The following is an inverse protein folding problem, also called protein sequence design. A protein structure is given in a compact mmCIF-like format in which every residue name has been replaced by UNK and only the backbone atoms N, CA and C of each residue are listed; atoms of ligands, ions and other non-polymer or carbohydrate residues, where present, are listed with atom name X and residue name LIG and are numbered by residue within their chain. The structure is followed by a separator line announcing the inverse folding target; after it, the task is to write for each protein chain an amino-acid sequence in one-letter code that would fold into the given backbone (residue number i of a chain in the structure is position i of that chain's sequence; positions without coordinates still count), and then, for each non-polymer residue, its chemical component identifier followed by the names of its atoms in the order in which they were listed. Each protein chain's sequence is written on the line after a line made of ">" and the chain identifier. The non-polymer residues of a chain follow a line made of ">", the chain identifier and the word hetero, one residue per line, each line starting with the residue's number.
data_IF_204327342116
#
_entry.id   IF_204327342116
#
_cell.length_a   1.000
_cell.length_b   1.000
_cell.length_c   1.000
_cell.angle_alpha   90.00
_cell.angle_beta   90.00
_cell.angle_gamma   90.00
#
_symmetry.space_group_name_H-M   'P 1'
#
loop_
_entity.id
_entity.type
_entity.pdbx_description
1 polymer ?
#
# COMPACT_ATOMS: atom_id res chain seq x y z
N UNK A 1 39.37 -28.73 -39.92
CA UNK A 1 38.65 -27.24 -39.18
C UNK A 1 37.34 -27.36 -38.63
N UNK A 2 37.03 -27.88 -37.60
CA UNK A 2 35.74 -27.58 -36.53
C UNK A 2 34.96 -26.44 -36.66
N UNK A 3 33.62 -26.79 -36.77
CA UNK A 3 33.13 -25.46 -36.69
C UNK A 3 32.75 -25.22 -34.86
N UNK A 4 32.93 -23.85 -34.39
CA UNK A 4 32.46 -23.68 -33.34
C UNK A 4 31.24 -23.20 -33.14
N UNK A 5 30.27 -23.78 -32.21
CA UNK A 5 29.16 -23.82 -31.64
C UNK A 5 28.98 -21.63 -31.77
N UNK A 6 27.94 -21.20 -31.87
CA UNK A 6 27.87 -20.03 -31.61
C UNK A 6 26.55 -19.89 -30.30
N UNK A 7 27.15 -19.75 -28.90
CA UNK A 7 26.15 -19.42 -27.74
C UNK A 7 25.44 -18.37 -27.73
N UNK A 8 24.56 -18.24 -28.36
CA UNK A 8 23.21 -17.40 -28.16
C UNK A 8 22.99 -17.55 -26.46
N UNK A 9 23.53 -16.60 -25.99
CA UNK A 9 22.98 -16.50 -24.40
C UNK A 9 21.67 -15.28 -24.34
N UNK A 10 21.09 -15.44 -23.58
CA UNK A 10 19.62 -14.43 -23.68
C UNK A 10 20.29 -13.26 -23.47
N UNK A 11 20.04 -12.28 -24.36
CA UNK A 11 20.28 -11.07 -24.78
C UNK A 11 19.24 -10.11 -23.60
N UNK A 12 19.63 -9.82 -22.46
CA UNK A 12 18.77 -9.04 -21.14
C UNK A 12 18.61 -7.58 -21.56
N UNK A 13 18.63 -7.26 -23.09
CA UNK A 13 17.61 -5.98 -23.17
C UNK A 13 16.13 -5.93 -22.93
N UNK A 14 15.88 -6.15 -22.05
CA UNK A 14 14.14 -6.16 -22.16
C UNK A 14 14.06 -4.63 -21.99
N UNK A 15 13.92 -4.42 -23.11
CA UNK A 15 12.92 -2.55 -23.36
C UNK A 15 11.98 -2.47 -22.13
N UNK A 16 11.84 -1.24 -21.59
CA UNK A 16 10.99 -1.04 -20.64
C UNK A 16 9.33 -0.77 -21.06
N UNK A 17 8.96 -2.04 -20.82
CA UNK A 17 7.36 -2.82 -21.15
C UNK A 17 6.32 -2.27 -20.36
N UNK A 18 6.96 -1.56 -19.48
CA UNK A 18 5.87 -0.98 -18.70
C UNK A 18 4.62 0.30 -19.24
N UNK A 19 3.40 0.00 -19.63
CA UNK A 19 2.31 0.77 -19.85
C UNK A 19 2.95 2.26 -19.02
N UNK A 20 3.83 3.28 -19.73
CA UNK A 20 4.22 4.51 -19.21
C UNK A 20 3.22 4.99 -18.50
N UNK A 21 2.95 4.76 -17.10
CA UNK A 21 2.39 5.87 -15.69
C UNK A 21 2.42 7.50 -16.00
N UNK A 22 1.86 8.24 -15.88
CA UNK A 22 2.01 9.32 -15.61
C UNK A 22 3.17 10.18 -15.43
N UNK A 23 3.14 9.55 -13.71
CA UNK A 23 4.67 9.79 -13.23
C UNK A 23 5.82 8.98 -14.37
N UNK A 24 5.71 8.30 -14.77
CA UNK A 24 6.93 7.76 -15.44
C UNK A 24 7.23 8.88 -16.60
N UNK A 25 6.25 9.10 -17.35
CA UNK A 25 6.22 10.09 -18.16
C UNK A 25 7.31 11.46 -17.87
N UNK A 26 6.65 12.19 -16.95
CA UNK A 26 7.11 13.07 -15.95
C UNK A 26 8.67 12.85 -15.75
N UNK A 27 8.59 12.20 -14.99
CA UNK A 27 10.43 11.69 -14.21
C UNK A 27 11.03 11.02 -15.97
N UNK A 28 10.78 10.43 -17.07
CA UNK A 28 11.50 10.49 -18.52
C UNK A 28 11.64 11.90 -19.11
N UNK A 29 10.58 12.92 -19.48
CA UNK A 29 10.90 14.35 -19.18
C UNK A 29 12.53 14.81 -18.30
N UNK A 30 12.12 15.00 -17.45
CA UNK A 30 12.95 15.43 -16.43
C UNK A 30 14.47 14.78 -16.66
N UNK A 31 14.49 13.53 -16.79
CA UNK A 31 15.45 12.90 -17.38
C UNK A 31 16.24 13.38 -18.30
N UNK A 32 15.47 13.66 -19.25
CA UNK A 32 15.97 13.87 -21.00
C UNK A 32 16.35 15.09 -20.87
N UNK A 33 15.94 16.20 -20.03
CA UNK A 33 16.33 17.59 -19.78
C UNK A 33 17.41 17.47 -19.06
N UNK A 34 18.06 16.88 -18.29
CA UNK A 34 19.32 16.72 -17.60
C UNK A 34 20.02 16.19 -18.38
N UNK A 35 20.08 15.03 -19.69
CA UNK A 35 20.64 14.61 -20.77
C UNK A 35 21.18 15.90 -21.23
N UNK A 36 20.21 16.76 -21.96
CA UNK A 36 20.54 17.72 -22.92
C UNK A 36 21.27 18.57 -22.51
N UNK A 37 21.30 19.02 -21.07
CA UNK A 37 22.18 19.90 -20.16
C UNK A 37 23.73 19.56 -20.36
N UNK A 38 23.86 18.36 -20.19
CA UNK A 38 24.91 17.75 -19.93
C UNK A 38 25.18 17.56 -18.58
N UNK A 39 23.67 17.47 -17.26
CA UNK A 39 24.12 17.49 -16.31
C UNK A 39 24.27 16.13 -15.46
N UNK A 40 25.10 16.48 -14.65
CA UNK A 40 25.05 14.67 -13.91
C UNK A 40 25.30 14.89 -12.32
N UNK A 41 24.12 14.34 -11.45
CA UNK A 41 24.94 14.81 -10.33
C UNK A 41 25.84 13.79 -9.42
N UNK A 42 26.33 14.91 -8.57
CA UNK A 42 27.61 14.42 -8.11
C UNK A 42 27.56 13.01 -7.47
N UNK A 43 28.62 12.22 -6.98
CA UNK A 43 28.66 11.05 -6.16
C UNK A 43 28.15 11.57 -4.87
N UNK A 44 27.56 10.29 -4.30
CA UNK A 44 26.82 10.66 -2.71
C UNK A 44 27.37 10.69 -2.01
N UNK A 45 28.10 11.89 -1.56
CA UNK A 45 29.05 12.16 -0.14
C UNK A 45 28.65 11.34 0.80
N UNK A 46 27.46 11.95 1.48
CA UNK A 46 26.86 11.56 2.82
C UNK A 46 25.40 10.92 2.20
N UNK A 47 25.16 10.06 3.10
CA UNK A 47 23.62 9.73 3.02
C UNK A 47 22.58 10.88 2.75
N UNK A 48 21.91 10.81 2.10
CA UNK A 48 20.67 12.01 2.26
C UNK A 48 18.95 11.25 2.34
N UNK A 49 18.42 11.70 2.77
CA UNK A 49 16.96 11.38 3.06
C UNK A 49 15.99 11.93 1.96
N UNK A 50 16.84 13.44 1.76
CA UNK A 50 15.71 14.80 0.99
C UNK A 50 16.67 15.49 -0.03
N UNK A 51 16.50 16.31 -0.41
CA UNK A 51 17.33 17.20 -1.91
C UNK A 51 17.79 18.26 -0.34
N UNK A 52 17.55 18.10 0.68
CA UNK A 52 18.28 19.16 1.22
C UNK A 52 19.93 19.01 1.83
N UNK A 53 19.81 17.28 1.96
CA UNK A 53 20.94 16.52 2.94
C UNK A 53 20.86 16.45 4.18
N UNK A 54 19.50 17.23 4.87
CA UNK A 54 19.35 17.37 6.45
C UNK A 54 19.10 15.94 6.72
N UNK A 55 19.15 15.60 7.54
CA UNK A 55 18.24 14.32 8.15
C UNK A 55 19.07 13.26 8.96
N UNK A 56 18.96 11.88 9.61
CA UNK A 56 19.73 10.71 10.02
C UNK A 56 20.36 10.50 8.80
N UNK A 57 21.62 10.00 9.08
CA UNK A 57 22.27 9.56 7.81
C UNK A 57 21.84 8.11 7.75
N UNK A 58 22.52 7.04 7.67
CA UNK A 58 22.46 5.59 6.40
C UNK A 58 21.90 4.65 7.97
N UNK A 59 22.34 5.09 8.68
CA UNK A 59 22.33 4.72 9.78
C UNK A 59 20.95 3.67 10.28
N UNK A 60 19.98 4.68 10.28
CA UNK A 60 18.34 4.25 10.08
C UNK A 60 18.00 2.99 9.36
N UNK A 61 19.09 2.21 8.07
CA UNK A 61 18.69 1.40 7.72
C UNK A 61 19.28 -0.18 8.37
N UNK A 62 20.16 0.43 9.33
CA UNK A 62 20.96 -0.62 9.77
C UNK A 62 22.07 -1.23 9.40
N UNK A 63 22.64 -2.54 9.72
CA UNK A 63 23.74 -3.08 8.80
C UNK A 63 22.99 -3.91 7.84
N UNK A 64 23.57 -3.72 6.42
CA UNK A 64 23.38 -3.91 4.97
C UNK A 64 23.88 -4.69 4.41
N UNK A 65 24.85 -5.08 4.63
CA UNK A 65 25.36 -6.23 3.94
C UNK A 65 25.35 -7.76 4.21
N UNK A 66 25.26 -7.94 3.07
CA UNK A 66 24.45 -9.41 2.75
C UNK A 66 22.79 -9.13 2.82
N UNK A 67 22.18 -8.34 2.80
CA UNK A 67 20.98 -7.96 2.68
C UNK A 67 20.31 -8.11 1.08
N UNK A 68 19.54 -8.70 0.79
CA UNK A 68 18.61 -8.17 -0.25
C UNK A 68 17.74 -6.92 0.08
N UNK A 69 18.15 -6.16 -1.04
CA UNK A 69 17.68 -4.52 -1.03
C UNK A 69 17.15 -3.97 -2.00
N UNK A 70 15.76 -3.86 -1.82
CA UNK A 70 14.81 -3.07 -3.29
C UNK A 70 15.02 -1.14 -2.49
N UNK A 71 15.67 -0.35 -3.39
CA UNK A 71 15.71 0.99 -4.09
C UNK A 71 14.65 1.00 -4.64
N UNK A 72 13.38 1.65 -4.29
CA UNK A 72 12.14 2.28 -5.17
C UNK A 72 11.97 3.29 -5.59
N UNK A 73 12.17 3.73 -6.79
CA UNK A 73 12.30 5.07 -7.36
C UNK A 73 13.79 5.59 -7.46
N UNK A 74 14.83 4.44 -7.82
CA UNK A 74 15.73 4.99 -7.55
C UNK A 74 16.39 5.85 -8.69
N UNK A 75 15.88 6.27 -9.53
CA UNK A 75 16.32 7.47 -10.27
C UNK A 75 17.68 6.84 -11.02
N UNK A 76 19.17 7.73 -10.84
CA UNK A 76 19.65 7.59 -11.13
C UNK A 76 20.98 6.33 -10.43
N UNK A 77 20.31 6.37 -9.69
CA UNK A 77 21.02 4.66 -8.78
C UNK A 77 21.96 5.37 -8.01
N UNK A 78 21.95 6.60 -7.69
CA UNK A 78 23.27 6.87 -6.14
C UNK A 78 23.38 6.16 -4.90
N UNK A 79 21.73 5.96 -4.25
CA UNK A 79 22.02 5.77 -3.24
C UNK A 79 22.06 3.88 -3.18
N UNK A 80 21.72 2.89 -4.43
CA UNK A 80 21.77 1.91 -4.76
C UNK A 80 23.55 1.67 -4.69
N UNK A 81 23.91 2.52 -5.57
CA UNK A 81 25.53 1.93 -5.94
C UNK A 81 26.11 2.04 -4.15
N UNK A 82 25.88 3.35 -3.50
CA UNK A 82 26.53 3.41 -2.11
C UNK A 82 26.10 2.08 -1.75
N UNK A 83 25.03 1.54 -1.20
CA UNK A 83 24.29 0.36 -0.60
C UNK A 83 25.22 -1.19 -1.29
N UNK A 84 25.50 -1.01 -2.51
CA UNK A 84 26.17 -2.35 -3.15
C UNK A 84 27.42 -2.36 -2.54
N UNK A 85 28.77 -1.00 -2.40
CA UNK A 85 29.81 -0.84 -2.03
C UNK A 85 29.51 -1.29 -0.76
N UNK A 86 29.05 -1.18 0.22
CA UNK A 86 28.34 -1.63 1.67
C UNK A 86 28.22 -2.78 1.63
N UNK A 87 28.61 -4.40 0.19
CA UNK A 87 27.94 -5.67 0.22
C UNK A 87 26.70 -5.89 0.37
N UNK A 88 25.86 -4.92 0.22
CA UNK A 88 24.18 -4.82 -0.09
C UNK A 88 23.26 -5.83 -1.66
N UNK A 89 22.93 -6.53 -1.64
CA UNK A 89 22.36 -7.35 -3.06
C UNK A 89 21.13 -6.16 -3.25
N UNK A 90 21.41 -5.20 -3.99
CA UNK A 90 20.73 -4.05 -4.47
C UNK A 90 20.50 -4.39 -5.29
N UNK A 91 18.41 -3.99 -5.53
CA UNK A 91 17.67 -4.12 -6.91
C UNK A 91 17.53 -2.71 -6.84
N UNK A 92 17.68 -2.17 -7.87
CA UNK A 92 17.58 -0.41 -8.06
C UNK A 92 16.34 -0.37 -9.05
N UNK A 93 15.14 -0.04 -8.20
CA UNK A 93 14.01 -0.04 -9.67
C UNK A 93 13.37 1.63 -9.91
N UNK A 94 13.23 1.88 -10.87
CA UNK A 94 13.22 3.11 -11.47
C UNK A 94 11.71 3.04 -12.75
N UNK A 95 11.32 3.51 -13.36
CA UNK A 95 9.98 3.62 -13.73
C UNK A 95 10.33 4.38 -15.25
N UNK A 96 11.61 5.24 -15.01
CA UNK A 96 11.66 6.04 -16.26
C UNK A 96 12.96 5.63 -16.88
N UNK A 97 12.76 5.39 -18.04
CA UNK A 97 13.63 5.27 -19.12
C UNK A 97 14.51 6.12 -19.17
N UNK A 98 14.53 7.05 -19.22
CA UNK A 98 15.83 7.99 -19.27
C UNK A 98 16.48 8.06 -18.19
N UNK A 99 15.76 8.01 -17.25
CA UNK A 99 16.79 7.83 -15.30
C UNK A 99 17.41 6.64 -15.74
N UNK A 100 16.61 5.20 -16.06
CA UNK A 100 17.50 4.07 -16.12
C UNK A 100 18.83 4.48 -16.66
N UNK A 101 18.64 4.52 -18.56
CA UNK A 101 19.57 5.08 -19.08
C UNK A 101 20.93 5.46 -18.48
N UNK A 102 20.69 6.73 -17.69
CA UNK A 102 21.41 7.68 -16.86
C UNK A 102 22.09 6.37 -15.45
N UNK A 103 21.68 6.24 -15.19
CA UNK A 103 22.23 5.10 -13.91
C UNK A 103 23.04 3.48 -14.61
N UNK A 104 22.78 3.41 -16.12
CA UNK A 104 22.97 2.35 -16.39
C UNK A 104 24.61 2.57 -16.95
N UNK A 105 24.46 3.99 -17.66
CA UNK A 105 25.52 4.89 -17.88
C UNK A 105 26.87 5.39 -16.87
N UNK A 106 26.42 5.82 -15.50
CA UNK A 106 26.60 5.44 -14.25
C UNK A 106 27.96 4.36 -13.55
N UNK A 107 26.51 3.39 -13.53
CA UNK A 107 27.12 2.10 -12.72
C UNK A 107 26.70 0.99 -13.92
N UNK A 108 27.98 0.73 -14.70
CA UNK A 108 27.43 -0.25 -15.98
C UNK A 108 27.84 -1.75 -15.31
N UNK A 109 28.66 -2.22 -14.68
CA UNK A 109 29.14 -3.10 -13.98
C UNK A 109 29.39 -3.06 -12.43
N UNK A 110 28.26 -2.31 -11.55
CA UNK A 110 28.62 -2.10 -10.39
C UNK A 110 28.59 -3.53 -9.64
N UNK A 111 29.46 -4.24 -8.70
CA UNK A 111 28.82 -5.83 -7.96
C UNK A 111 28.09 -5.51 -7.03
N UNK A 112 26.68 -6.17 -6.66
CA UNK A 112 25.73 -6.37 -6.03
C UNK A 112 24.99 -5.27 -6.79
N UNK A 113 24.67 -4.23 -7.95
CA UNK A 113 23.79 -3.65 -8.15
C UNK A 113 23.01 -4.19 -9.23
N UNK A 114 21.71 -4.42 -9.50
CA UNK A 114 21.04 -4.48 -10.62
C UNK A 114 20.11 -3.28 -10.70
N UNK A 115 20.08 -2.75 -11.76
CA UNK A 115 19.35 -1.54 -12.15
C UNK A 115 18.06 -2.54 -12.94
N UNK A 116 16.87 -1.79 -12.61
CA UNK A 116 15.91 -2.53 -13.43
C UNK A 116 15.20 -1.13 -13.84
N UNK A 117 14.84 -1.28 -15.77
CA UNK A 117 13.49 -0.15 -15.80
C UNK A 117 11.79 -1.10 -15.64
N UNK A 118 11.25 -0.58 -14.43
CA UNK A 118 9.93 -1.19 -14.17
C UNK A 118 8.65 -0.09 -13.45
N UNK A 119 7.58 -0.54 -13.64
CA UNK A 119 6.76 0.22 -12.57
C UNK A 119 7.20 -0.79 -11.09
N UNK A 120 6.86 0.13 -10.49
CA UNK A 120 7.45 -0.78 -9.11
C UNK A 120 6.74 -1.49 -8.46
N UNK A 121 4.62 -1.05 -8.50
CA UNK A 121 4.23 -1.88 -7.76
C UNK A 121 4.46 -3.23 -8.83
N UNK A 122 4.47 -3.14 -10.11
CA UNK A 122 4.42 -4.57 -10.86
C UNK A 122 5.84 -5.27 -10.70
N UNK A 123 7.13 -4.47 -10.07
CA UNK A 123 8.24 -5.38 -9.41
C UNK A 123 7.51 -5.99 -8.53
N UNK A 124 7.57 -5.33 -7.65
CA UNK A 124 6.96 -5.74 -6.24
C UNK A 124 5.94 -7.51 -6.41
N UNK A 125 5.36 -7.37 -7.23
CA UNK A 125 4.22 -8.46 -7.44
C UNK A 125 4.98 -9.46 -7.85
N UNK A 126 5.88 -9.44 -8.44
CA UNK A 126 6.95 -10.48 -9.24
C UNK A 126 8.15 -11.22 -9.03
N UNK A 127 8.67 -10.28 -7.93
CA UNK A 127 9.88 -10.20 -7.21
C UNK A 127 9.68 -11.37 -5.87
N UNK A 128 10.82 -11.35 -5.74
CA UNK A 128 11.26 -12.82 -4.40
C UNK A 128 11.22 -11.50 -3.43
N UNK A 129 10.85 -11.67 -2.05
CA UNK A 129 10.32 -11.01 -1.25
C UNK A 129 11.79 -10.30 -0.69
N UNK A 130 12.05 -8.92 -0.18
CA UNK A 130 13.34 -8.63 0.35
C UNK A 130 13.65 -7.69 1.90
N UNK A 131 14.44 -7.97 2.18
CA UNK A 131 14.69 -7.85 3.55
C UNK A 131 14.68 -6.42 4.31
N UNK A 132 15.08 -5.54 3.10
CA UNK A 132 14.66 -3.98 3.39
C UNK A 132 14.52 -3.42 1.90
N UNK A 133 13.17 -3.19 1.82
CA UNK A 133 12.98 -1.63 0.71
C UNK A 133 12.90 -0.60 1.91
N UNK A 134 13.82 0.69 0.69
CA UNK A 134 13.79 1.19 1.43
C UNK A 134 13.89 2.66 -0.36
N UNK A 135 13.02 3.51 0.09
CA UNK A 135 12.45 4.85 -1.26
C UNK A 135 13.49 6.03 -0.63
N UNK A 136 13.95 6.80 -0.96
CA UNK A 136 14.22 8.73 -1.32
C UNK A 136 13.85 9.30 -1.81
N UNK A 137 12.11 9.95 -1.30
CA UNK A 137 10.96 10.50 -2.09
C UNK A 137 10.54 10.00 -3.08
N UNK A 138 10.61 9.03 -3.40
CA UNK A 138 9.71 7.76 -4.53
C UNK A 138 8.91 7.76 -4.10
N UNK A 139 8.17 7.33 -2.71
CA UNK A 139 6.76 6.84 -2.56
C UNK A 139 5.69 7.52 -2.77
N UNK A 140 5.83 9.61 -2.45
CA UNK A 140 4.89 9.83 -2.45
C UNK A 140 4.15 10.31 -4.18
N UNK A 141 4.84 9.99 -5.17
CA UNK A 141 4.36 10.11 -6.41
C UNK A 141 3.92 8.20 -7.13
N UNK A 142 3.79 7.03 -5.69
CA UNK A 142 2.77 6.26 -5.80
C UNK A 142 1.48 6.13 -5.00
N UNK A 143 0.78 5.61 -5.69
CA UNK A 143 -0.88 5.67 -5.21
C UNK A 143 -0.65 4.29 -3.86
N UNK A 144 -0.84 4.86 -3.28
CA UNK A 144 -1.10 3.85 -1.76
C UNK A 144 -1.65 2.83 -1.26
N UNK A 145 -2.79 2.97 -2.43
CA UNK A 145 -3.86 1.54 -2.78
C UNK A 145 -3.34 0.31 -3.57
N UNK A 146 -2.47 0.87 -4.47
CA UNK A 146 -1.71 -0.08 -4.91
C UNK A 146 0.02 -0.40 -4.69
N UNK A 147 0.81 0.62 -4.01
CA UNK A 147 1.76 0.36 -3.82
C UNK A 147 2.11 -0.76 -2.37
N UNK A 148 0.79 -0.31 -1.15
CA UNK A 148 1.20 -0.45 0.00
C UNK A 148 0.66 -2.55 0.11
N UNK A 149 -0.13 -2.81 -0.39
CA UNK A 149 -0.20 -4.31 -0.45
C UNK A 149 0.70 -4.88 -1.56
N UNK A 150 1.27 -4.18 -2.87
CA UNK A 150 2.54 -5.12 -3.18
C UNK A 150 3.77 -4.91 -2.32
N UNK A 151 4.19 -3.66 -1.05
CA UNK A 151 5.37 -3.52 -0.27
C UNK A 151 4.92 -4.94 1.16
N UNK A 152 3.64 -4.73 1.29
CA UNK A 152 3.24 -6.11 2.37
C UNK A 152 3.59 -7.52 1.96
N UNK A 153 3.60 -7.73 0.63
CA UNK A 153 4.10 -8.87 0.04
C UNK A 153 5.44 -9.07 -0.73
N UNK A 154 6.14 -7.94 -0.58
CA UNK A 154 6.93 -7.72 -1.34
C UNK A 154 8.63 -7.60 0.03
N UNK A 155 7.79 -7.66 1.07
CA UNK A 155 9.25 -7.58 2.39
C UNK A 155 8.80 -8.86 2.79
N UNK A 156 9.78 -9.66 3.49
CA UNK A 156 9.96 -10.62 3.80
C UNK A 156 9.69 -10.75 5.28
N UNK A 157 9.06 -11.40 6.31
CA UNK A 157 8.67 -11.11 7.65
C UNK A 157 9.77 -10.89 8.31
N UNK A 158 9.90 -10.09 9.48
CA UNK A 158 11.03 -9.75 10.10
C UNK A 158 11.81 -8.29 9.01
N UNK A 159 11.66 -8.43 7.51
CA UNK A 159 12.30 -7.30 7.08
C UNK A 159 11.62 -5.62 7.12
N UNK A 160 12.64 -4.97 6.67
CA UNK A 160 11.78 -3.66 7.06
C UNK A 160 11.06 -2.61 5.81
N UNK A 161 11.01 -1.41 6.29
CA UNK A 161 10.34 -0.56 5.01
C UNK A 161 11.16 0.63 5.51
N UNK A 162 11.77 1.75 4.98
CA UNK A 162 12.55 3.19 5.44
C UNK A 162 12.17 3.71 4.23
N UNK A 163 11.45 5.05 4.24
CA UNK A 163 11.16 5.79 3.09
C UNK A 163 11.07 7.48 3.96
N UNK A 164 11.25 8.18 2.90
CA UNK A 164 11.36 9.65 2.76
C UNK A 164 10.12 10.11 2.25
N UNK A 165 9.08 10.66 2.97
CA UNK A 165 8.17 11.66 2.23
C UNK A 165 8.04 12.93 2.50
N UNK A 166 7.31 13.72 1.13
CA UNK A 166 7.33 15.47 1.60
C UNK A 166 6.24 15.55 2.21
N UNK A 167 5.96 16.54 3.71
CA UNK A 167 5.38 16.59 4.21
C UNK A 167 5.04 18.23 3.93
N UNK A 168 5.70 19.01 4.12
CA UNK A 168 5.19 20.30 3.51
C UNK A 168 5.66 20.99 2.81
N UNK A 169 4.77 21.73 1.31
CA UNK A 169 6.16 22.43 0.26
C UNK A 169 7.04 23.35 0.69
N UNK A 170 7.58 23.61 -0.52
CA UNK A 170 7.75 25.01 -0.79
C UNK A 170 7.27 26.30 -0.14
N UNK A 171 5.45 26.21 -0.74
CA UNK A 171 4.61 26.99 -0.53
C UNK A 171 4.13 27.23 1.06
N UNK A 172 4.87 26.33 1.76
CA UNK A 172 3.87 26.06 3.10
C UNK A 172 3.02 25.28 3.35
N UNK A 173 2.44 24.44 2.47
CA UNK A 173 1.18 23.64 1.83
C UNK A 173 1.19 22.46 2.99
N UNK A 174 0.56 21.90 3.88
CA UNK A 174 0.76 20.47 4.90
C UNK A 174 0.30 19.63 4.16
N UNK A 175 0.37 18.74 4.88
CA UNK A 175 0.01 17.35 4.66
C UNK A 175 -1.61 17.05 4.55
N UNK A 176 -2.27 16.35 3.58
CA UNK A 176 -3.38 15.72 3.27
C UNK A 176 -3.67 14.77 4.96
N UNK A 177 -4.63 14.92 5.27
CA UNK A 177 -5.36 14.04 6.26
C UNK A 177 -6.61 13.12 5.59
N UNK A 178 -6.60 12.90 4.26
CA UNK A 178 -6.72 11.82 3.41
C UNK A 178 -6.09 11.78 2.17
N UNK A 179 -6.42 10.29 2.17
CA UNK A 179 -5.84 9.82 0.65
C UNK A 179 -5.98 10.13 -0.68
N UNK A 180 -5.69 11.24 -0.98
CA UNK A 180 -5.95 12.16 -2.36
C UNK A 180 -4.86 12.70 -2.46
N UNK A 181 -4.54 12.16 -3.86
CA UNK A 181 -3.09 12.76 -4.46
C UNK A 181 -3.93 14.51 -5.07
N UNK A 182 -2.68 14.93 -4.82
CA UNK A 182 -2.57 16.91 -4.73
C UNK A 182 -1.63 16.96 -6.22
N UNK A 183 -2.05 17.64 -6.78
CA UNK A 183 -1.55 18.52 -8.06
C UNK A 183 -0.66 19.12 -7.49
N UNK A 184 1.21 19.04 -8.16
CA UNK A 184 2.12 19.71 -7.48
C UNK A 184 3.13 20.29 -9.04
N UNK A 185 3.83 21.23 -8.72
CA UNK A 185 4.26 21.66 -10.05
C UNK A 185 6.03 21.33 -10.07
N UNK A 186 6.09 20.83 -11.12
CA UNK A 186 7.65 20.32 -11.37
C UNK A 186 8.54 20.85 -11.93
N UNK A 187 9.32 22.36 -11.42
CA UNK A 187 9.78 22.89 -12.52
C UNK A 187 11.19 22.25 -13.16
N UNK A 188 11.81 22.07 -14.63
CA UNK A 188 12.63 22.00 -14.85
C UNK A 188 13.89 23.08 -14.61
N UNK A 189 14.95 22.91 -14.05
CA UNK A 189 15.74 23.52 -13.43
C UNK A 189 16.58 24.02 -14.65
N UNK A 190 16.17 25.49 -14.62
CA UNK A 190 16.85 26.31 -15.96
C UNK A 190 15.86 26.65 -17.03
N UNK A 191 14.60 25.93 -17.16
CA UNK A 191 13.22 26.31 -17.33
C UNK A 191 11.91 26.89 -17.24
N UNK A 192 12.02 27.77 -18.10
CA UNK A 192 10.40 28.36 -17.61
C UNK A 192 9.30 27.08 -17.81
N UNK A 193 9.27 25.94 -17.91
CA UNK A 193 8.47 24.85 -17.93
C UNK A 193 8.24 24.05 -16.82
N UNK A 194 6.82 24.55 -16.53
CA UNK A 194 6.30 23.72 -15.39
C UNK A 194 5.09 22.67 -15.98
N UNK A 195 5.37 21.58 -15.54
CA UNK A 195 4.82 20.08 -15.31
C UNK A 195 4.02 19.66 -14.22
N UNK A 196 2.64 19.57 -14.43
CA UNK A 196 1.82 19.47 -13.56
C UNK A 196 1.77 17.70 -13.12
N UNK A 197 1.99 17.58 -12.03
CA UNK A 197 2.21 15.97 -11.01
C UNK A 197 1.23 15.69 -10.57
N UNK A 198 0.97 15.01 -10.04
CA UNK A 198 0.18 14.49 -8.49
C UNK A 198 0.77 13.86 -7.64
N UNK A 199 0.78 14.08 -6.24
CA UNK A 199 1.80 13.18 -4.86
C UNK A 199 0.74 13.08 -4.49
N UNK A 200 0.89 12.24 -3.40
CA UNK A 200 -0.11 11.53 -2.03
C UNK A 200 1.23 12.31 -1.11
N UNK A 201 0.57 13.43 -0.06
CA UNK A 201 1.35 14.05 0.24
C UNK A 201 0.54 14.05 1.74
N UNK A 202 0.54 13.07 2.66
CA UNK A 202 -0.23 12.68 3.34
C UNK A 202 -0.06 12.49 5.04
N UNK A 203 -0.82 13.19 6.11
CA UNK A 203 -0.47 13.38 7.33
C UNK A 203 0.65 11.52 8.06
N UNK A 204 1.50 12.05 8.78
CA UNK A 204 2.11 11.01 9.47
C UNK A 204 1.39 9.79 10.13
N UNK A 205 0.28 10.34 10.77
CA UNK A 205 -0.99 9.10 11.66
C UNK A 205 -1.65 8.37 10.13
N UNK A 206 -2.25 9.32 8.98
CA UNK A 206 -2.43 8.80 8.15
C UNK A 206 -1.68 7.39 7.61
N UNK A 207 -0.54 7.38 7.25
CA UNK A 207 0.93 6.69 6.97
C UNK A 207 0.60 5.59 7.68
N UNK A 208 1.01 5.77 9.27
CA UNK A 208 0.65 4.85 10.08
C UNK A 208 -0.47 4.07 9.75
N UNK A 209 -1.55 4.30 9.90
CA UNK A 209 -3.01 3.47 9.86
C UNK A 209 -2.97 2.40 8.46
N UNK A 210 -2.65 3.18 6.99
CA UNK A 210 -2.41 2.82 5.99
C UNK A 210 -1.80 1.31 6.21
N UNK A 211 -0.30 1.90 6.82
CA UNK A 211 0.95 0.98 6.85
C UNK A 211 0.66 -0.45 7.43
N UNK A 212 -0.26 -0.10 8.70
CA UNK A 212 -0.78 -1.48 9.80
C UNK A 212 -2.49 -1.43 9.30
N UNK A 213 -2.75 -1.58 8.39
CA UNK A 213 -3.87 -1.61 7.55
C UNK A 213 -3.32 -3.10 6.54
N UNK A 214 -1.89 -3.04 6.08
CA UNK A 214 -1.27 -3.69 5.50
C UNK A 214 -0.15 -4.31 6.19
N UNK A 215 -0.70 -4.64 7.49
CA UNK A 215 0.43 -5.72 8.43
C UNK A 215 1.87 -4.96 8.47
N UNK A 216 2.16 -3.67 8.48
CA UNK A 216 3.44 -2.80 8.74
C UNK A 216 3.29 -2.21 9.95
N UNK A 217 4.40 -2.42 10.51
CA UNK A 217 4.19 -1.85 12.03
C UNK A 217 5.07 -0.86 12.35
N UNK A 218 4.90 0.49 12.20
CA UNK A 218 5.87 1.76 12.68
C UNK A 218 6.44 1.67 13.52
N UNK A 219 8.03 1.89 13.21
CA UNK A 219 8.94 1.57 14.34
C UNK A 219 9.46 3.43 15.05
N UNK A 220 9.87 4.14 14.01
CA UNK A 220 10.04 5.09 13.80
C UNK A 220 9.28 6.44 12.98
N UNK A 221 8.72 7.99 13.57
CA UNK A 221 8.60 8.91 12.24
C UNK A 221 9.55 9.83 12.91
N UNK A 222 10.58 10.02 12.27
CA UNK A 222 11.53 11.14 11.91
C UNK A 222 11.24 12.79 11.57
N UNK A 223 11.24 13.80 11.84
CA UNK A 223 10.99 15.07 11.00
C UNK A 223 12.57 15.39 10.14
N UNK A 224 12.75 15.92 9.29
CA UNK A 224 13.73 16.55 8.28
C UNK A 224 13.14 17.53 7.76
N UNK A 225 13.89 18.69 8.23
CA UNK A 225 13.42 20.32 8.15
C UNK A 225 14.25 20.70 7.67
N UNK A 226 13.95 22.00 6.32
CA UNK A 226 14.86 22.50 5.33
C UNK A 226 16.02 22.64 6.22
N UNK A 227 17.48 23.10 6.43
CA UNK A 227 18.51 23.40 6.72
C UNK A 227 18.37 25.84 6.40
N UNK A 228 16.99 25.53 5.77
CA UNK A 228 17.19 27.28 5.18
C UNK A 228 16.17 27.95 5.95
N UNK A 229 16.37 28.27 7.16
CA UNK A 229 15.43 28.66 8.43
C UNK A 229 13.98 29.30 7.41
N UNK A 230 14.03 30.65 6.40
CA UNK A 230 13.32 30.52 5.45
C UNK A 230 12.21 29.78 4.79
N UNK A 231 13.08 28.74 4.56
CA UNK A 231 11.59 28.00 3.44
C UNK A 231 10.73 26.32 4.55
N UNK A 232 9.48 26.26 4.16
CA UNK A 232 8.96 25.78 4.82
C UNK A 232 8.63 24.36 4.98
N UNK A 233 9.19 23.87 3.46
CA UNK A 233 9.84 22.51 3.25
C UNK A 233 10.02 21.73 4.41
N UNK A 234 9.71 20.17 4.39
CA UNK A 234 10.02 19.54 5.24
C UNK A 234 9.79 18.31 4.93
N UNK A 235 10.08 17.35 5.30
CA UNK A 235 10.22 15.80 5.05
C UNK A 235 9.63 15.50 6.13
N UNK A 236 9.28 14.07 6.36
CA UNK A 236 9.10 13.13 7.30
C UNK A 236 9.86 12.05 6.54
N UNK A 237 10.85 11.18 7.71
CA UNK A 237 11.24 9.80 7.46
C UNK A 237 10.53 8.63 7.98
N UNK A 238 10.23 7.70 7.86
CA UNK A 238 9.27 6.44 7.86
C UNK A 238 10.16 5.23 8.36
N UNK A 239 10.30 4.77 9.37
CA UNK A 239 10.95 3.35 9.63
C UNK A 239 9.53 2.48 9.90
N UNK A 240 9.35 1.43 9.32
CA UNK A 240 7.90 0.09 9.69
C UNK A 240 8.83 -0.89 9.47
N UNK A 241 8.42 -2.44 10.32
CA UNK A 241 8.32 -3.42 10.07
C UNK A 241 7.51 -3.89 9.03
N UNK A 242 7.78 -5.43 8.96
CA UNK A 242 6.92 -6.27 8.78
C UNK A 242 7.06 -7.47 10.30
N UNK A 243 6.40 -7.78 10.82
CA UNK A 243 6.64 -8.81 12.30
C UNK A 243 6.99 -10.07 11.43
N UNK A 244 7.70 -10.57 12.43
CA UNK A 244 8.00 -11.92 12.13
C UNK A 244 6.98 -12.76 11.92
N UNK A 245 6.59 -13.90 11.30
CA UNK A 245 5.44 -14.50 11.35
C UNK A 245 5.60 -15.44 12.97
N UNK A 246 4.75 -15.19 13.54
CA UNK A 246 4.81 -16.51 14.58
C UNK A 246 4.69 -17.60 14.40
N UNK A 247 6.15 -18.13 14.30
CA UNK A 247 5.98 -19.71 14.28
C UNK A 247 5.14 -20.78 15.02
N UNK A 248 4.16 -20.94 14.97
CA UNK A 248 3.22 -21.87 15.77
C UNK A 248 4.19 -22.54 16.38
N UNK A 249 4.31 -22.70 18.08
CA UNK A 249 5.27 -23.22 18.72
C UNK A 249 4.12 -24.48 18.57
N UNK A 250 4.84 -25.66 18.87
CA UNK A 250 4.24 -27.01 19.13
C UNK A 250 3.31 -26.99 20.35
N UNK A 251 2.27 -27.77 20.41
CA UNK A 251 1.12 -27.26 20.96
C UNK A 251 1.61 -27.84 22.23
N UNK A 252 1.89 -26.95 22.97
CA UNK A 252 1.48 -27.15 24.35
C UNK A 252 0.52 -27.06 24.61
N UNK A 253 -0.16 -27.80 25.94
CA UNK A 253 -1.49 -28.08 26.53
C UNK A 253 -1.98 -26.37 27.00
N UNK A 254 -1.45 -25.27 26.65
CA UNK A 254 -1.93 -24.19 27.34
C UNK A 254 -3.47 -24.03 26.54
N UNK A 255 -4.30 -23.40 26.78
CA UNK A 255 -5.43 -22.54 25.84
C UNK A 255 -4.89 -21.88 25.08
N UNK A 256 -5.73 -21.84 23.86
CA UNK A 256 -5.31 -20.90 22.88
C UNK A 256 -4.95 -19.42 23.28
N UNK A 257 -3.96 -18.87 23.36
CA UNK A 257 -4.01 -17.60 23.16
C UNK A 257 -5.18 -16.62 21.97
N UNK A 258 -5.46 -15.66 22.59
CA UNK A 258 -6.61 -15.08 20.90
C UNK A 258 -5.51 -14.20 20.14
N UNK A 259 -5.31 -14.64 19.25
CA UNK A 259 -4.61 -13.93 18.26
C UNK A 259 -6.00 -13.98 16.79
N UNK A 260 -6.96 -14.07 16.75
CA UNK A 260 -7.94 -13.04 15.59
C UNK A 260 -8.69 -12.04 16.19
N UNK A 261 -8.46 -11.16 15.08
CA UNK A 261 -9.58 -9.99 14.78
C UNK A 261 -10.78 -10.67 14.54
N UNK A 262 -11.75 -10.10 15.18
CA UNK A 262 -13.32 -10.40 15.00
C UNK A 262 -13.94 -9.40 14.67
N UNK A 263 -14.89 -9.60 13.99
CA UNK A 263 -15.49 -8.11 13.37
C UNK A 263 -16.46 -8.63 12.83
N UNK A 264 -17.72 -7.45 12.07
CA UNK A 264 -18.89 -7.42 11.26
C UNK A 264 -18.61 -6.26 9.67
N UNK A 265 -19.26 -6.60 8.80
CA UNK A 265 -19.67 -6.03 7.63
C UNK A 265 -20.92 -5.71 7.47
N UNK A 266 -21.43 -4.29 7.15
CA UNK A 266 -22.95 -4.71 7.18
C UNK A 266 -23.10 -4.16 6.47
N UNK A 267 -23.92 -4.48 5.06
CA UNK A 267 -24.73 -4.21 4.10
C UNK A 267 -26.06 -3.92 3.87
N UNK A 268 -25.99 -2.44 3.98
CA UNK A 268 -27.58 -1.92 4.18
C UNK A 268 -27.85 -1.80 2.77
N UNK A 269 -28.80 -2.83 2.54
CA UNK A 269 -29.31 -2.47 1.06
C UNK A 269 -30.88 -1.99 0.82
N UNK A 270 -30.93 -0.78 0.01
CA UNK A 270 -32.55 -0.15 -0.35
C UNK A 270 -32.71 -0.43 -1.68
N UNK A 271 -33.72 0.61 -1.90
CA UNK A 271 -34.51 0.55 -3.05
C UNK A 271 -32.97 1.44 -3.96
N UNK A 272 -32.16 2.32 -3.65
CA UNK A 272 -31.39 3.21 -4.44
C UNK A 272 -30.23 2.42 -4.14
N UNK A 273 -29.98 1.47 -4.02
CA UNK A 273 -28.89 0.25 -3.52
C UNK A 273 -28.19 -0.03 -2.30
N UNK A 274 -26.73 -0.16 -1.76
CA UNK A 274 -26.10 -0.24 -0.87
C UNK A 274 -25.20 1.21 -0.33
N UNK A 275 -25.63 0.70 0.72
CA UNK A 275 -24.96 1.74 1.27
C UNK A 275 -23.79 1.89 1.56
N UNK A 276 -22.44 2.89 1.01
CA UNK A 276 -21.20 2.84 1.36
C UNK A 276 -21.18 4.10 2.25
N UNK A 277 -19.46 4.25 2.71
CA UNK A 277 -18.98 5.86 3.56
C UNK A 277 -17.84 6.08 2.73
N UNK A 278 -17.71 7.09 2.65
CA UNK A 278 -16.02 7.46 1.81
C UNK A 278 -15.30 7.21 2.97
N UNK A 279 -14.26 6.72 3.17
CA UNK A 279 -13.44 6.77 4.57
C UNK A 279 -12.09 7.58 4.75
N UNK A 280 -11.58 8.45 5.38
CA UNK A 280 -10.49 9.37 5.06
C UNK A 280 -9.52 8.71 4.50
N UNK A 281 -9.17 7.70 4.67
CA UNK A 281 -8.12 6.38 4.20
C UNK A 281 -8.03 6.65 2.40
N UNK A 282 -9.70 7.17 1.75
CA UNK A 282 -10.06 7.25 0.17
C UNK A 282 -10.79 5.73 -0.03
N UNK A 283 -10.81 5.21 0.55
CA UNK A 283 -11.42 4.06 0.24
C UNK A 283 -13.07 4.02 0.62
N UNK A 284 -13.84 3.21 -0.12
CA UNK A 284 -15.65 3.39 0.02
C UNK A 284 -15.75 2.08 1.03
N UNK A 285 -16.48 2.06 1.76
CA UNK A 285 -16.49 1.21 3.55
C UNK A 285 -18.19 0.83 3.17
N UNK A 286 -18.52 -0.17 3.62
CA UNK A 286 -19.59 -0.79 4.16
C UNK A 286 -19.38 -0.29 5.92
N UNK A 287 -20.13 -0.24 6.32
CA UNK A 287 -20.37 0.34 8.22
C UNK A 287 -20.28 -0.99 8.66
N UNK A 288 -19.65 -0.88 10.36
CA UNK A 288 -18.87 -2.35 10.29
C UNK A 288 -17.70 -2.00 11.23
N UNK A 289 -17.34 -2.85 12.50
CA UNK A 289 -15.83 -2.95 13.01
C UNK A 289 -16.09 -3.92 13.98
N UNK A 290 -15.54 -3.67 14.94
CA UNK A 290 -14.79 -5.44 15.65
C UNK A 290 -16.33 -5.55 17.03
N UNK A 291 -16.24 -6.80 17.28
CA UNK A 291 -17.35 -7.38 18.32
C UNK A 291 -15.91 -7.25 19.33
N UNK A 292 -17.33 -6.53 20.63
CA UNK A 292 -16.81 -6.07 21.84
C UNK A 292 -17.03 -7.60 23.02
N UNK A 293 -16.27 -7.65 23.78
CA UNK A 293 -16.45 -8.80 24.19
C UNK A 293 -17.85 -9.01 25.17
N UNK A 294 -18.42 -9.88 25.11
CA UNK A 294 -19.75 -10.54 25.37
C UNK A 294 -20.81 -10.12 24.25
N UNK A 295 -20.50 -9.79 23.46
CA UNK A 295 -21.52 -8.98 22.45
C UNK A 295 -21.57 -10.30 21.67
N UNK A 296 -22.73 -10.55 21.20
CA UNK A 296 -22.81 -11.72 19.76
C UNK A 296 -22.80 -10.98 18.17
N UNK A 297 -22.73 -11.38 17.68
CA UNK A 297 -22.79 -10.88 16.07
C UNK A 297 -23.61 -9.66 15.35
N UNK A 298 -24.89 -9.98 16.36
CA UNK A 298 -26.18 -9.40 15.83
C UNK A 298 -26.22 -8.09 16.63
N UNK A 299 -25.89 -8.26 18.16
CA UNK A 299 -25.70 -6.57 18.60
C UNK A 299 -24.58 -5.98 17.96
N UNK A 300 -23.31 -6.44 17.75
CA UNK A 300 -22.12 -5.74 17.12
C UNK A 300 -22.54 -5.09 16.07
N UNK A 301 -23.56 -5.68 15.36
CA UNK A 301 -24.11 -5.47 13.70
C UNK A 301 -24.89 -3.54 14.01
N UNK A 302 -25.99 -4.14 15.19
CA UNK A 302 -27.01 -3.18 15.44
C UNK A 302 -26.08 -1.72 16.39
N UNK A 303 -25.08 -2.34 16.96
CA UNK A 303 -23.94 -1.07 17.39
C UNK A 303 -23.67 -0.45 16.58
N UNK A 304 -22.82 -1.04 15.51
CA UNK A 304 -21.73 -0.01 14.73
C UNK A 304 -22.81 0.33 13.65
N UNK A 305 -23.82 -0.04 13.49
CA UNK A 305 -24.87 0.81 12.45
C UNK A 305 -25.19 2.00 12.79
N UNK A 306 -25.59 1.65 14.31
CA UNK A 306 -25.76 3.28 14.98
C UNK A 306 -24.79 3.98 15.16
N UNK A 307 -23.83 3.96 15.55
CA UNK A 307 -22.40 4.48 15.62
C UNK A 307 -21.68 5.23 14.85
N UNK A 308 -22.01 4.59 13.97
CA UNK A 308 -21.05 4.69 12.43
C UNK A 308 -22.14 6.34 11.62
N UNK A 309 -23.34 5.31 11.21
CA UNK A 309 -24.29 5.44 10.36
C UNK A 309 -25.91 6.51 10.82
N UNK A 310 -26.10 6.65 12.18
CA UNK A 310 -26.93 6.89 12.94
C UNK A 310 -28.52 5.91 12.40
N UNK A 311 -28.70 4.68 11.75
CA UNK A 311 -29.42 4.49 11.42
C UNK A 311 -30.23 3.30 12.31
N UNK A 312 -31.32 2.73 12.67
CA UNK A 312 -31.85 1.73 13.56
C UNK A 312 -32.38 0.67 13.04
N UNK A 313 -31.77 -0.78 13.37
CA UNK A 313 -31.75 -1.93 13.32
C UNK A 313 -32.59 -3.08 14.23
N UNK A 314 -33.28 -3.55 13.82
CA UNK A 314 -33.72 -4.34 15.00
C UNK A 314 -33.49 -5.82 15.10
N UNK A 315 -32.79 -6.53 16.17
CA UNK A 315 -32.65 -7.90 15.92
C UNK A 315 -33.16 -8.93 14.99
N UNK A 316 -34.40 -8.44 14.44
CA UNK A 316 -34.83 -9.86 13.65
C UNK A 316 -35.01 -8.62 12.31
N UNK A 317 -34.09 -8.08 11.95
CA UNK A 317 -34.23 -7.27 10.47
C UNK A 317 -32.23 -7.55 10.33
N UNK A 318 -31.63 -8.07 11.39
CA UNK A 318 -30.47 -8.86 10.86
C UNK A 318 -29.93 -10.00 10.22
N UNK A 319 -30.05 -10.25 8.94
CA UNK A 319 -29.36 -11.22 8.51
C UNK A 319 -28.12 -11.98 8.66
N UNK A 320 -27.25 -12.34 9.04
CA UNK A 320 -25.96 -12.93 9.04
C UNK A 320 -25.59 -14.00 7.89
N UNK A 321 -25.10 -13.39 7.22
CA UNK A 321 -25.09 -14.19 5.71
C UNK A 321 -23.49 -15.71 5.81
N UNK A 322 -22.42 -15.31 6.76
CA UNK A 322 -21.39 -16.99 6.98
C UNK A 322 -20.66 -15.56 7.43
N UNK A 323 -19.18 -16.61 7.11
CA UNK A 323 -17.88 -15.87 8.24
C UNK A 323 -17.27 -16.13 7.11
N UNK A 324 -16.24 -15.06 6.98
CA UNK A 324 -14.97 -14.44 6.04
C UNK A 324 -13.88 -14.58 6.89
N UNK A 325 -12.87 -15.54 6.42
CA UNK A 325 -11.60 -15.70 6.71
C UNK A 325 -10.72 -15.34 5.91
N UNK A 326 -9.62 -14.33 6.60
CA UNK A 326 -8.48 -13.91 5.77
C UNK A 326 -7.56 -13.58 6.58
N UNK A 327 -6.26 -13.43 6.12
CA UNK A 327 -5.49 -12.27 7.08
C UNK A 327 -4.54 -11.41 6.15
N UNK A 328 -5.15 -10.66 7.35
CA UNK A 328 -4.85 -8.78 7.15
C UNK A 328 -2.88 -8.80 8.48
N UNK A 329 -2.43 -8.55 7.61
CA UNK A 329 -0.49 -7.96 8.18
C UNK A 329 -0.40 -9.42 9.32
N UNK A 330 -0.92 -11.03 8.84
CA UNK A 330 0.05 -11.88 9.66
C UNK A 330 -1.01 -12.11 10.62
N UNK A 331 -1.94 -11.17 11.28
CA UNK A 331 -3.25 -11.69 11.72
C UNK A 331 -4.61 -12.67 10.78
N UNK A 332 -4.90 -13.62 11.56
CA UNK A 332 -6.13 -13.82 11.20
C UNK A 332 -7.29 -13.32 11.79
N UNK A 333 -7.94 -13.25 10.36
CA UNK A 333 -9.02 -12.08 10.80
C UNK A 333 -10.58 -12.75 10.11
N UNK A 334 -11.28 -12.80 10.94
CA UNK A 334 -12.42 -13.12 10.98
C UNK A 334 -13.89 -12.17 10.44
N UNK A 335 -14.13 -12.11 9.89
CA UNK A 335 -15.54 -10.74 9.59
C UNK A 335 -16.46 -11.77 8.90
N UNK A 336 -17.53 -11.45 9.81
CA UNK A 336 -18.93 -11.99 9.67
C UNK A 336 -19.94 -10.77 8.86
N UNK A 337 -20.07 -11.06 7.66
CA UNK A 337 -20.72 -10.13 6.62
C UNK A 337 -22.18 -10.37 7.40
N UNK A 338 -23.23 -8.69 7.43
CA UNK A 338 -24.65 -8.82 7.93
C UNK A 338 -25.36 -8.31 6.70
N UNK A 339 -26.34 -8.75 6.56
CA UNK A 339 -27.51 -7.82 5.69
C UNK A 339 -28.67 -7.42 6.45
N UNK A 340 -28.78 -5.72 5.89
CA UNK A 340 -30.34 -5.52 6.68
C UNK A 340 -30.99 -4.97 5.30
N UNK A 341 -32.03 -5.28 5.36
CA UNK A 341 -33.26 -4.41 4.56
C UNK A 341 -34.08 -3.38 4.95
N UNK A 342 -33.72 -3.59 6.23
CA UNK A 342 -35.17 -2.28 7.24
C UNK A 342 -34.59 -1.71 7.79
N UNK A 343 -34.66 -0.72 8.46
CA UNK A 343 -34.01 0.32 9.24
C UNK A 343 -35.21 1.69 9.26
N UNK A 344 -34.62 2.44 9.99
CA UNK A 344 -35.50 3.90 10.38
C UNK A 344 -34.22 4.87 10.61
N UNK A 345 -34.50 5.79 9.66
CA UNK A 345 -33.37 7.00 10.65
C UNK A 345 -33.18 7.26 8.76
N UNK A 346 -32.12 8.72 9.04
CA UNK A 346 -30.94 8.59 7.72
C UNK A 346 -29.90 8.62 7.83
N UNK A 347 -29.34 8.26 7.49
CA UNK A 347 -28.00 8.29 7.16
C UNK A 347 -26.79 9.65 7.60
N UNK A 348 -26.29 9.52 8.75
CA UNK A 348 -25.25 10.88 9.09
C UNK A 348 -23.91 10.53 9.35
N UNK A 349 -22.75 11.25 9.21
CA UNK A 349 -21.92 11.10 9.57
C UNK A 349 -21.31 11.09 10.97
N UNK A 350 -21.58 10.25 11.63
CA UNK A 350 -21.12 10.18 13.35
C UNK A 350 -19.74 10.04 13.85
N UNK A 351 -19.11 9.30 13.02
CA UNK A 351 -17.69 8.81 13.15
C UNK A 351 -16.55 10.54 12.39
N UNK A 352 -15.54 10.55 13.21
CA UNK A 352 -14.67 11.66 12.09
C UNK A 352 -13.75 10.64 10.97
N UNK A 353 -14.17 9.58 10.71
CA UNK A 353 -13.25 9.03 9.92
C UNK A 353 -14.02 8.38 8.78
N UNK A 354 -15.19 8.86 8.33
CA UNK A 354 -16.09 8.85 7.19
C UNK A 354 -16.55 10.02 7.10
N UNK A 355 -16.26 10.54 5.86
CA UNK A 355 -16.52 12.10 5.12
C UNK A 355 -18.37 11.70 4.76
N UNK A 356 -18.49 10.78 4.54
CA UNK A 356 -19.80 10.60 4.11
C UNK A 356 -20.13 9.29 3.74
N UNK A 357 -21.59 9.30 3.77
CA UNK A 357 -22.53 8.35 4.02
C UNK A 357 -23.28 8.35 2.88
N UNK A 358 -23.47 7.59 1.65
CA UNK A 358 -24.53 7.40 0.44
C UNK A 358 -24.71 5.96 -0.11
N UNK A 359 -26.07 5.89 -0.60
CA UNK A 359 -26.97 4.70 -1.31
C UNK A 359 -25.94 4.73 -2.34
N UNK A 360 -25.26 3.45 -3.43
CA UNK A 360 -24.94 3.62 -4.73
C UNK A 360 -25.63 2.54 -5.02
N UNK A 361 -25.84 2.62 -6.51
CA UNK A 361 -26.29 1.48 -7.53
C UNK A 361 -25.22 0.34 -7.29
N UNK A 362 -25.90 -0.88 -7.40
CA UNK A 362 -24.71 -2.42 -7.81
C UNK A 362 -24.32 -1.84 -8.97
N UNK A 363 -24.77 -1.19 -10.30
CA UNK A 363 -24.30 -1.42 -11.29
C UNK A 363 -23.04 0.17 -11.64
N UNK A 364 -23.03 0.77 -10.29
CA UNK A 364 -22.23 1.91 -10.28
C UNK A 364 -21.44 1.99 -8.77
N UNK A 365 -20.80 1.07 -8.57
CA UNK A 365 -20.23 1.33 -7.09
C UNK A 365 -18.88 2.00 -6.94
N UNK A 366 -18.79 2.72 -5.91
CA UNK A 366 -17.38 3.61 -6.46
C UNK A 366 -15.92 2.49 -5.90
N UNK A 367 -15.20 3.24 -6.52
CA UNK A 367 -13.97 2.90 -6.27
C UNK A 367 -12.39 3.47 -5.50
N UNK A 368 -11.50 3.19 -4.78
CA UNK A 368 -11.22 1.79 -4.55
C UNK A 368 -12.39 1.65 -3.47
N UNK A 369 -12.74 0.07 -3.14
CA UNK A 369 -13.62 -0.17 -1.86
C UNK A 369 -12.54 -0.80 -1.14
N UNK A 370 -13.00 -0.83 0.41
CA UNK A 370 -11.60 -1.18 1.12
C UNK A 370 -12.09 -2.90 1.08
N UNK A 371 -11.19 -3.34 1.16
CA UNK A 371 -11.08 -4.55 0.83
C UNK A 371 -12.02 -5.82 1.36
N UNK A 372 -11.85 -5.76 2.80
CA UNK A 372 -13.21 -6.57 3.44
C UNK A 372 -14.17 -5.95 3.08
N UNK A 373 -14.65 -4.57 2.59
CA UNK A 373 -15.93 -4.47 2.06
C UNK A 373 -16.34 -5.00 0.78
N UNK A 374 -15.48 -5.02 -0.16
CA UNK A 374 -15.42 -5.58 -0.83
C UNK A 374 -15.73 -7.46 -0.82
N UNK A 375 -14.78 -8.00 -0.29
CA UNK A 375 -15.22 -9.22 0.18
C UNK A 375 -16.47 -9.36 0.70
N UNK A 376 -16.79 -8.67 1.66
CA UNK A 376 -18.60 -8.96 2.35
C UNK A 376 -19.88 -8.69 1.00
N UNK A 377 -19.59 -7.58 0.09
CA UNK A 377 -20.43 -7.33 -0.89
C UNK A 377 -20.52 -8.56 -1.57
N UNK A 378 -19.21 -9.10 -2.49
CA UNK A 378 -19.67 -10.69 -3.01
C UNK A 378 -19.91 -11.35 -2.07
N UNK A 379 -19.19 -11.51 -0.71
CA UNK A 379 -20.11 -12.95 -0.19
C UNK A 379 -21.61 -12.53 -0.29
N UNK A 380 -22.31 -11.76 -0.15
CA UNK A 380 -23.61 -11.73 -0.04
C UNK A 380 -24.41 -11.56 -1.80
N UNK A 381 -23.80 -10.87 -2.65
CA UNK A 381 -23.84 -11.20 -4.11
C UNK A 381 -22.50 -11.53 -5.33
N UNK A 382 -22.16 -12.76 -5.38
CA UNK A 382 -21.21 -13.09 -6.17
C UNK A 382 -21.35 -12.62 -7.62
N UNK A 383 -22.08 -11.80 -8.34
CA UNK A 383 -22.18 -11.52 -9.53
C UNK A 383 -21.87 -9.86 -9.56
N UNK A 384 -21.74 -9.35 -8.65
CA UNK A 384 -20.67 -8.05 -8.43
C UNK A 384 -19.64 -8.62 -9.00
N UNK A 385 -18.72 -7.48 -9.88
CA UNK A 385 -17.50 -7.69 -10.52
C UNK A 385 -16.79 -6.72 -9.94
N UNK A 386 -16.38 -7.24 -8.67
CA UNK A 386 -15.79 -6.64 -7.62
C UNK A 386 -14.22 -7.73 -7.61
N UNK A 387 -12.86 -6.93 -7.72
CA UNK A 387 -11.84 -7.46 -7.33
C UNK A 387 -11.40 -6.94 -5.88
N UNK A 388 -10.84 -8.23 -5.47
CA UNK A 388 -10.18 -8.46 -3.97
C UNK A 388 -9.43 -9.63 -3.26
N UNK A 389 -8.77 -9.27 -2.92
CA UNK A 389 -7.86 -10.34 -1.55
C UNK A 389 -9.00 -11.86 -1.71
N UNK A 390 -8.48 -12.96 -2.09
CA UNK A 390 -9.07 -13.97 -1.70
C UNK A 390 -9.68 -14.25 -0.04
N UNK A 391 -10.82 -14.49 0.15
CA UNK A 391 -11.35 -15.06 1.56
C UNK A 391 -11.74 -16.29 1.40
N UNK A 392 -12.19 -16.89 2.60
CA UNK A 392 -12.45 -18.48 2.82
C UNK A 392 -13.72 -17.90 2.98
N UNK A 393 -15.16 -18.03 2.42
CA UNK A 393 -16.05 -17.79 2.79
C UNK A 393 -16.87 -19.26 3.39
N UNK A 394 -17.77 -18.99 4.34
CA UNK A 394 -18.30 -20.01 5.03
C UNK A 394 -19.70 -19.36 5.42
N UNK A 395 -20.91 -20.11 4.29
CA UNK A 395 -22.45 -19.60 4.52
C UNK A 395 -22.98 -20.57 5.59
N UNK A 396 -23.80 -19.75 6.09
CA UNK A 396 -24.89 -20.10 7.23
C UNK A 396 -26.08 -20.84 6.53
N UNK A 397 -26.20 -20.16 5.33
CA UNK A 397 -26.94 -20.96 4.64
C UNK A 397 -26.84 -21.90 3.43
N UNK A 398 -26.92 -23.26 4.29
CA UNK A 398 -26.32 -24.37 3.39
C UNK A 398 -26.80 -24.45 1.58
N UNK A 399 -27.58 -23.97 1.10
CA UNK A 399 -28.35 -23.69 -0.02
C UNK A 399 -27.53 -23.11 -0.87
N UNK A 400 -26.45 -21.82 0.07
CA UNK A 400 -25.87 -21.38 -1.13
C UNK A 400 -24.45 -21.66 -1.21
N UNK A 401 -24.19 -22.76 -0.96
CA UNK A 401 -22.10 -23.50 -1.01
C UNK A 401 -22.84 -24.05 -2.03
N UNK A 402 -21.95 -23.83 -3.18
CA UNK A 402 -21.56 -24.75 -4.22
C UNK A 402 -20.46 -25.78 -3.55
N UNK A 403 -20.75 -27.08 -3.40
CA UNK A 403 -19.91 -27.97 -3.06
C UNK A 403 -20.37 -29.43 -2.12
N UNK A 404 -21.36 -28.71 -0.72
CA UNK A 404 -21.32 -29.72 0.20
C UNK A 404 -21.59 -31.40 -0.69
N UNK A 405 -20.62 -32.59 -0.38
CA UNK A 405 -21.24 -33.45 -1.06
C UNK A 405 -21.97 -34.01 0.90
N UNK A 406 -22.48 -34.98 0.35
CA UNK A 406 -23.35 -35.71 1.86
C UNK A 406 -22.31 -36.38 2.13
N UNK A 407 -22.07 -36.33 3.96
CA UNK A 407 -21.21 -37.28 4.32
C UNK A 407 -22.26 -38.73 4.54
N UNK A 408 -21.43 -39.92 4.30
CA UNK A 408 -22.43 -41.22 4.09
C UNK A 408 -22.29 -41.66 5.19
N UNK A 409 -23.96 -41.83 5.84
CA UNK A 409 -24.50 -42.70 6.93
C UNK A 409 -22.82 -43.38 7.12
N UNK A 410 -22.73 -43.45 7.97
CA UNK A 410 -21.93 -45.31 8.93
C UNK A 410 -22.91 -45.74 9.95
#
# INVERSE_FOLDING_TARGET
>A
MPRIPSSDGPDSRTGCNSPESEIGKIWTLYGRHQLDRSFDLPELGEWAWDMSQAGPGISVLGEVAGLRVLDLGSGVGRHAAHLAALGADVTAVDASPTQHQRALARYPDTPGLRLVCADAVGHLREAEPYDLVYSVSGVPFLDPHRLLPALANGIRPGGRLVFSALHTTSNGDGPSGSVTARPEILRLPGSDIEHQMHMWVLEPQLWEDLLVDHGLVMETVTTIDSPQADQPLSYRLYAARRPERIRSRPRTSAPPAPHAALGVGIIVHGPDGVLLGRHRRGTWEVPGGSVEPGETFVEAVIRELAEETGLIAKPADVQLLGTLLDHVGGVLRLTVPALITRWSGTPRELERTIDSWRFWSLDALPQPLFEASSQCLTAWNQDLPLDHPPADFQSYDTRLSPGSRPIPDS
#
